data_IF_235915774478
#
_entry.id   IF_235915774478
#
_cell.length_a   1.000
_cell.length_b   1.000
_cell.length_c   1.000
_cell.angle_alpha   90.00
_cell.angle_beta   90.00
_cell.angle_gamma   90.00
#
_symmetry.space_group_name_H-M   'P 1'
#
loop_
_entity.id
_entity.type
_entity.pdbx_description
1 polymer ?
#
# COMPACT_ATOMS: atom_id res chain seq x y z
N UNK A 1 -2.43 1.84 20.75
CA UNK A 1 -3.43 0.94 19.77
C UNK A 1 -3.20 0.19 19.27
N UNK A 2 -4.20 -1.40 19.45
CA UNK A 2 -4.64 -2.89 19.44
C UNK A 2 -4.94 -2.95 17.83
N UNK A 3 -4.82 -4.02 17.06
CA UNK A 3 -5.47 -4.05 15.57
C UNK A 3 -4.66 -5.01 14.72
N UNK A 4 -5.17 -5.28 13.93
CA UNK A 4 -4.86 -5.94 12.81
C UNK A 4 -4.22 -4.81 11.53
N UNK A 5 -3.01 -4.68 10.65
CA UNK A 5 -3.06 -3.83 9.92
C UNK A 5 -2.16 -5.08 8.80
N UNK A 6 -2.86 -4.43 7.60
CA UNK A 6 -2.94 -4.89 6.57
C UNK A 6 -2.00 -4.47 5.68
N UNK A 7 -0.89 -5.54 5.19
CA UNK A 7 -0.11 -4.88 3.96
C UNK A 7 -0.47 -5.39 2.57
N UNK A 8 -0.71 -4.66 1.73
CA UNK A 8 -0.89 -4.58 0.57
C UNK A 8 -0.13 -4.88 -0.34
N UNK A 9 0.63 -5.88 -1.18
CA UNK A 9 1.85 -6.05 -2.34
C UNK A 9 3.09 -5.60 -1.23
N UNK A 10 3.58 -6.91 -0.06
CA UNK A 10 4.51 -6.58 0.71
C UNK A 10 5.92 -6.93 0.13
N UNK A 11 5.67 -7.31 -1.20
CA UNK A 11 7.29 -7.52 -1.53
C UNK A 11 8.36 -8.72 -0.82
N UNK A 12 9.16 -8.33 -0.21
CA UNK A 12 10.30 -8.80 0.07
C UNK A 12 9.86 -9.24 1.53
N UNK A 13 9.16 -8.37 1.86
CA UNK A 13 8.98 -8.93 3.57
C UNK A 13 9.46 -7.53 4.79
N UNK A 14 10.74 -7.32 3.72
CA UNK A 14 11.12 -6.26 4.60
C UNK A 14 10.19 -5.47 5.65
N UNK A 15 9.78 -4.46 5.10
CA UNK A 15 9.19 -3.43 5.75
C UNK A 15 8.05 -4.15 6.62
N UNK A 16 7.28 -4.82 6.77
CA UNK A 16 6.12 -5.43 7.40
C UNK A 16 7.39 -6.16 8.53
N UNK A 17 8.29 -6.87 8.59
CA UNK A 17 9.06 -7.00 9.73
C UNK A 17 9.75 -5.46 10.91
N UNK A 18 10.07 -5.11 9.66
CA UNK A 18 10.44 -3.46 10.19
C UNK A 18 9.71 -3.18 11.16
N UNK A 19 7.90 -2.53 11.04
CA UNK A 19 6.91 -2.53 11.48
C UNK A 19 6.50 -3.21 12.51
N UNK A 20 6.81 -4.49 12.41
CA UNK A 20 6.29 -5.50 13.38
C UNK A 20 7.34 -5.17 14.59
N UNK A 21 8.67 -5.22 14.11
CA UNK A 21 9.64 -4.76 15.59
C UNK A 21 9.37 -3.58 16.15
N UNK A 22 8.52 -2.39 15.77
CA UNK A 22 8.81 -0.88 15.72
C UNK A 22 7.53 -0.66 16.49
N UNK A 23 6.68 -2.04 16.48
CA UNK A 23 4.95 -1.36 16.88
C UNK A 23 4.71 -2.66 17.34
N UNK A 24 5.30 -3.30 18.36
CA UNK A 24 4.85 -4.84 19.02
C UNK A 24 3.57 -4.72 19.51
N UNK A 25 2.66 -4.17 19.82
CA UNK A 25 1.49 -3.41 20.20
C UNK A 25 0.30 -3.95 18.85
N UNK A 26 0.84 -3.84 17.91
CA UNK A 26 0.05 -4.04 16.64
C UNK A 26 0.59 -5.47 16.37
N UNK A 27 -0.68 -6.36 15.25
CA UNK A 27 -0.57 -7.57 14.60
C UNK A 27 -0.77 -7.11 12.66
N UNK A 28 0.58 -7.32 12.05
CA UNK A 28 0.66 -7.50 10.81
C UNK A 28 0.13 -8.59 10.26
N UNK A 29 -0.77 -8.45 9.09
CA UNK A 29 -1.00 -9.32 8.39
C UNK A 29 0.05 -8.85 6.14
N UNK A 30 0.83 -9.12 6.29
CA UNK A 30 1.50 -9.23 4.91
C UNK A 30 0.92 -10.09 3.58
N UNK A 31 0.65 -9.56 2.64
CA UNK A 31 -0.37 -10.30 1.46
C UNK A 31 0.87 -9.48 -0.13
N UNK A 32 0.56 -10.63 -1.09
CA UNK A 32 1.10 -10.19 -1.71
C UNK A 32 0.55 -11.39 -3.23
N UNK A 33 0.34 -10.94 -4.50
CA UNK A 33 -0.40 -12.31 -5.52
C UNK A 33 1.37 -13.03 -5.92
N UNK A 34 2.15 -12.47 -5.50
CA UNK A 34 3.43 -13.31 -6.26
C UNK A 34 3.92 -14.66 -5.38
N UNK A 35 4.00 -15.68 -5.59
CA UNK A 35 4.28 -16.89 -4.54
C UNK A 35 5.94 -16.58 -3.97
N UNK A 36 6.81 -16.09 -5.31
CA UNK A 36 8.28 -15.90 -4.79
C UNK A 36 8.15 -14.72 -3.76
N UNK A 37 7.53 -13.68 -3.51
CA UNK A 37 7.25 -12.61 -2.32
C UNK A 37 6.73 -13.18 -1.37
N UNK A 38 5.62 -14.27 -1.15
CA UNK A 38 4.66 -15.03 0.01
C UNK A 38 6.36 -16.31 0.51
N UNK A 39 7.07 -16.12 -0.23
CA UNK A 39 8.16 -17.43 0.55
C UNK A 39 9.20 -16.27 1.06
N UNK A 40 9.63 -15.20 0.09
CA UNK A 40 10.71 -14.27 1.12
C UNK A 40 9.80 -13.75 2.70
N UNK A 41 8.85 -13.49 1.92
CA UNK A 41 8.33 -12.61 3.65
C UNK A 41 7.95 -13.88 4.47
N UNK A 42 8.06 -15.33 4.07
CA UNK A 42 8.17 -15.78 5.59
C UNK A 42 9.18 -16.39 5.76
N UNK A 43 10.23 -16.34 4.95
CA UNK A 43 11.83 -16.63 5.04
C UNK A 43 12.18 -15.03 6.13
N UNK A 44 11.74 -14.32 5.91
CA UNK A 44 11.84 -12.88 6.92
C UNK A 44 11.25 -12.94 8.64
N UNK A 45 9.75 -13.27 8.39
CA UNK A 45 9.38 -14.01 9.80
C UNK A 45 10.50 -14.64 10.38
N UNK A 46 10.28 -15.96 9.71
CA UNK A 46 11.28 -17.33 10.31
C UNK A 46 12.57 -16.43 10.86
N UNK A 47 13.52 -15.82 9.73
CA UNK A 47 15.09 -15.21 10.00
C UNK A 47 14.63 -14.24 11.93
N UNK A 48 14.23 -13.37 11.16
CA UNK A 48 13.51 -12.34 12.79
C UNK A 48 13.05 -12.72 13.89
N UNK A 49 12.44 -13.76 14.01
CA UNK A 49 11.55 -14.28 14.98
C UNK A 49 10.41 -13.47 15.54
N UNK A 50 10.41 -12.34 14.82
CA UNK A 50 9.11 -11.47 14.81
C UNK A 50 7.52 -12.43 15.51
N UNK A 51 6.81 -12.50 16.67
CA UNK A 51 5.75 -12.96 16.41
C UNK A 51 4.31 -12.28 16.84
N UNK A 52 4.84 -10.98 15.96
CA UNK A 52 3.20 -9.95 15.46
C UNK A 52 2.82 -10.04 14.06
N UNK A 53 3.65 -10.90 13.33
CA UNK A 53 3.21 -10.72 11.80
C UNK A 53 2.89 -12.44 11.42
N UNK A 54 1.60 -12.24 11.01
CA UNK A 54 0.50 -13.19 10.70
C UNK A 54 1.40 -13.99 9.40
N UNK A 55 1.35 -15.17 8.71
CA UNK A 55 1.67 -15.71 7.55
C UNK A 55 0.95 -15.42 6.62
N UNK A 56 1.75 -15.12 5.20
CA UNK A 56 1.09 -13.80 4.05
C UNK A 56 0.04 -14.66 3.48
N UNK A 57 -0.55 -13.74 3.06
CA UNK A 57 -2.43 -14.09 1.95
C UNK A 57 -1.64 -14.02 0.93
N UNK A 58 -2.32 -14.37 -0.19
CA UNK A 58 -2.55 -14.77 -1.40
C UNK A 58 -3.39 -13.93 -1.85
N UNK A 59 -3.08 -12.24 -2.07
CA UNK A 59 -3.72 -11.23 -2.51
C UNK A 59 -3.40 -10.19 -3.40
N UNK A 60 -4.30 -10.62 -4.57
CA UNK A 60 -4.43 -9.60 -5.89
C UNK A 60 -5.22 -8.28 -5.17
N UNK A 61 -5.20 -7.34 -5.37
CA UNK A 61 -5.60 -5.85 -5.23
C UNK A 61 -6.74 -5.53 -5.79
N UNK A 62 -6.40 -5.82 -6.96
CA UNK A 62 -7.20 -6.10 -8.41
C UNK A 62 -8.64 -6.88 -8.56
N UNK A 63 -8.74 -7.59 -7.59
CA UNK A 63 -9.62 -8.94 -7.30
C UNK A 63 -10.84 -8.49 -6.38
N UNK A 64 -11.98 -8.61 -6.64
CA UNK A 64 -13.16 -7.87 -5.90
C UNK A 64 -13.61 -8.73 -4.13
N UNK A 65 -12.83 -9.68 -4.22
CA UNK A 65 -13.27 -10.21 -3.02
C UNK A 65 -11.61 -10.80 -2.18
N UNK A 66 -10.86 -10.33 -1.46
CA UNK A 66 -9.77 -10.09 -0.45
C UNK A 66 -10.73 -11.64 0.45
N UNK A 67 -9.10 -12.06 0.51
CA UNK A 67 -9.46 -13.32 1.49
C UNK A 67 -8.80 -12.80 3.23
N UNK A 68 -9.54 -11.74 3.60
CA UNK A 68 -9.62 -11.37 5.13
C UNK A 68 -10.74 -10.49 4.51
N UNK A 69 -11.65 -10.87 5.67
CA UNK A 69 -12.77 -9.52 6.03
C UNK A 69 -12.62 -8.39 6.87
N UNK A 70 -11.84 -8.19 7.45
CA UNK A 70 -11.73 -6.38 8.25
C UNK A 70 -10.08 -6.34 8.79
N UNK A 71 -9.91 -5.43 8.65
CA UNK A 71 -8.47 -4.68 9.09
C UNK A 71 -8.73 -3.58 9.96
N UNK A 72 -7.95 -3.15 10.70
CA UNK A 72 -7.83 -1.46 11.51
C UNK A 72 -7.00 -0.64 10.77
N UNK A 73 -6.25 -1.30 10.01
CA UNK A 73 -5.60 -0.28 9.02
C UNK A 73 -5.35 -0.94 7.81
N UNK A 74 -5.01 -0.09 6.58
CA UNK A 74 -4.15 -1.00 5.36
C UNK A 74 -3.38 0.22 5.02
N UNK A 75 -1.92 -0.19 4.98
CA UNK A 75 0.09 0.08 4.62
C UNK A 75 -0.38 -0.90 2.73
N UNK A 76 0.08 0.52 1.87
CA UNK A 76 0.82 0.03 0.36
C UNK A 76 1.45 0.97 0.06
N UNK A 77 3.36 0.17 0.04
CA UNK A 77 3.90 1.35 -0.57
C UNK A 77 4.65 0.98 -1.42
N UNK A 78 4.83 1.76 -2.61
CA UNK A 78 5.00 1.89 -4.08
C UNK A 78 3.66 1.34 -4.95
N UNK A 79 3.23 0.42 -4.73
CA UNK A 79 2.39 -0.38 -5.41
C UNK A 79 1.43 0.15 -6.41
N UNK A 80 0.68 1.15 -6.04
CA UNK A 80 -0.02 1.69 -7.11
C UNK A 80 0.42 2.39 -8.44
N UNK A 81 1.86 2.08 -8.09
CA UNK A 81 2.78 2.75 -9.72
C UNK A 81 3.36 1.62 -9.80
N UNK A 82 3.51 0.58 -9.47
CA UNK A 82 4.27 -0.68 -10.11
C UNK A 82 3.24 -1.32 -10.39
N UNK A 83 2.09 -0.95 -10.61
CA UNK A 83 1.19 -1.96 -11.31
C UNK A 83 -0.05 -1.20 -12.21
N UNK A 84 -0.78 -1.95 -13.13
CA UNK A 84 -1.81 -1.28 -14.03
C UNK A 84 -2.86 -0.57 -12.88
N UNK A 85 -3.39 0.25 -13.38
CA UNK A 85 -4.41 0.98 -12.82
C UNK A 85 -5.69 0.34 -11.91
N UNK A 86 -6.03 -0.63 -12.21
CA UNK A 86 -7.35 -1.58 -11.94
C UNK A 86 -6.70 -1.68 -10.68
N UNK A 87 -5.79 -2.16 -10.32
CA UNK A 87 -4.78 -2.70 -9.01
C UNK A 87 -5.48 -1.09 -7.99
N UNK A 88 -5.15 -0.65 -8.25
CA UNK A 88 -5.58 1.23 -7.28
C UNK A 88 -6.52 0.97 -7.32
N UNK A 89 -7.56 1.24 -7.98
CA UNK A 89 -9.04 0.66 -7.83
C UNK A 89 -9.47 -0.66 -7.42
N UNK A 90 -8.32 -1.61 -7.21
CA UNK A 90 -9.18 -2.67 -6.89
C UNK A 90 -8.77 -2.42 -5.18
N UNK A 91 -7.27 -1.92 -4.80
CA UNK A 91 -7.00 -1.64 -3.26
C UNK A 91 -8.14 -0.57 -2.70
N UNK A 92 -8.26 0.78 -3.21
CA UNK A 92 -9.17 1.77 -2.84
C UNK A 92 -10.60 0.78 -2.66
N UNK A 93 -11.01 -0.06 -3.09
CA UNK A 93 -12.65 -0.19 -3.02
C UNK A 93 -12.51 -1.71 -2.26
N UNK A 94 -11.50 -2.67 -2.05
CA UNK A 94 -11.09 -3.49 -1.01
C UNK A 94 -10.65 -2.71 0.36
N UNK A 95 -10.16 -1.79 0.26
CA UNK A 95 -10.16 -0.98 1.75
C UNK A 95 -11.15 -0.56 1.81
N UNK A 96 -11.94 -0.03 1.75
CA UNK A 96 -13.27 0.33 1.50
C UNK A 96 -14.66 -0.32 2.36
N UNK A 97 -14.47 -2.06 1.82
CA UNK A 97 -15.21 -2.88 2.37
C UNK A 97 -14.09 -3.01 3.52
N UNK A 98 -13.54 -3.52 4.08
CA UNK A 98 -12.96 -4.00 4.95
C UNK A 98 -12.48 -3.00 6.24
N UNK A 99 -12.42 -1.80 5.74
CA UNK A 99 -12.00 -1.27 7.04
C UNK A 99 -13.29 -0.72 7.53
N UNK A 100 -13.24 -0.48 9.37
CA UNK A 100 -14.05 0.53 10.02
C UNK A 100 -14.06 1.79 9.67
N UNK A 101 -14.62 2.62 10.00
CA UNK A 101 -14.72 4.07 9.98
C UNK A 101 -13.57 4.73 10.90
N UNK A 102 -13.44 5.87 10.44
CA UNK A 102 -12.11 6.27 11.17
C UNK A 102 -10.78 5.46 10.92
N UNK A 103 -10.42 4.32 10.41
CA UNK A 103 -9.58 3.75 9.60
C UNK A 103 -8.41 4.22 8.65
N UNK A 104 -7.27 3.94 8.95
CA UNK A 104 -6.41 4.63 7.78
C UNK A 104 -6.23 3.64 6.67
N UNK A 105 -6.25 4.31 5.90
CA UNK A 105 -5.62 3.89 4.33
C UNK A 105 -4.21 4.51 3.94
N UNK A 106 -3.08 4.24 4.46
CA UNK A 106 -1.89 4.81 3.79
C UNK A 106 -0.97 4.24 2.94
N UNK A 107 -1.12 5.13 2.11
CA UNK A 107 -0.22 4.94 0.84
C UNK A 107 0.86 5.29 0.85
N UNK A 108 2.33 5.12 0.27
CA UNK A 108 3.59 5.75 -0.18
C UNK A 108 4.11 5.76 -0.73
N UNK A 109 4.64 6.51 -2.05
CA UNK A 109 5.71 6.48 -2.65
C UNK A 109 5.51 8.05 -3.72
N UNK A 110 6.13 7.95 -4.97
CA UNK A 110 6.35 9.35 -5.57
C UNK A 110 4.39 9.45 -6.21
N UNK A 111 4.59 10.51 -6.25
CA UNK A 111 3.88 11.05 -7.13
C UNK A 111 3.42 12.26 -7.64
N UNK A 112 2.70 12.64 -8.86
CA UNK A 112 2.35 13.90 -9.54
C UNK A 112 1.08 14.56 -8.84
N UNK A 113 1.76 16.10 -8.62
CA UNK A 113 0.53 16.98 -8.06
C UNK A 113 0.71 18.47 -8.77
N UNK A 114 -0.83 18.22 -8.66
CA UNK A 114 -1.41 19.69 -9.78
C UNK A 114 -1.08 20.58 -9.07
N UNK A 115 -0.53 21.76 -9.40
CA UNK A 115 0.28 23.02 -9.49
C UNK A 115 2.09 22.93 -8.93
N UNK A 116 2.20 21.77 -8.99
CA UNK A 116 4.23 20.87 -8.36
C UNK A 116 4.75 20.46 -9.71
N UNK A 117 5.79 20.79 -10.00
CA UNK A 117 6.47 20.46 -10.81
C UNK A 117 6.94 18.74 -10.54
N UNK A 118 6.83 18.00 -11.22
CA UNK A 118 7.37 16.85 -11.16
C UNK A 118 9.21 16.67 -11.15
N UNK A 119 9.77 16.17 -9.87
CA UNK A 119 10.84 16.06 -9.78
C UNK A 119 11.85 15.36 -10.65
N UNK A 120 12.86 15.77 -10.86
CA UNK A 120 13.77 14.75 -12.66
C UNK A 120 13.77 13.35 -12.18
N UNK A 121 13.89 13.41 -10.74
CA UNK A 121 14.39 11.50 -10.31
C UNK A 121 12.54 10.98 -10.33
N UNK A 122 11.84 11.50 -10.07
CA UNK A 122 10.18 10.73 -10.02
C UNK A 122 9.78 10.39 -11.62
N UNK A 123 10.28 11.95 -12.52
CA UNK A 123 10.09 11.55 -14.03
C UNK A 123 10.98 10.46 -14.92
N UNK A 124 11.95 10.32 -14.16
CA UNK A 124 13.25 8.89 -14.71
C UNK A 124 12.81 7.84 -14.19
N UNK A 125 12.20 7.83 -12.89
CA UNK A 125 11.13 6.45 -12.75
C UNK A 125 9.98 6.44 -13.44
N UNK A 126 9.63 7.27 -13.64
CA UNK A 126 7.73 7.17 -14.34
C UNK A 126 8.43 6.65 -15.72
N UNK A 127 9.53 7.23 -16.29
CA UNK A 127 9.69 6.61 -17.84
C UNK A 127 10.36 4.71 -17.87
N UNK A 128 11.37 4.50 -16.51
CA UNK A 128 11.72 3.12 -15.99
C UNK A 128 10.70 2.37 -16.09
N UNK A 129 9.51 2.46 -15.16
CA UNK A 129 8.02 1.82 -15.03
C UNK A 129 7.38 2.08 -16.20
N UNK A 130 7.29 2.87 -17.11
CA UNK A 130 6.34 2.48 -18.24
C UNK A 130 7.34 2.03 -19.60
N UNK A 131 8.58 1.60 -19.31
CA UNK A 131 9.31 0.94 -20.36
C UNK A 131 9.38 -0.71 -19.93
N UNK A 132 8.88 -1.00 -18.94
CA UNK A 132 8.92 -1.91 -18.17
C UNK A 132 7.26 -2.82 -18.78
N UNK A 133 6.33 -1.70 -18.51
CA UNK A 133 4.94 -1.86 -18.45
C UNK A 133 4.12 -0.79 -18.49
N UNK A 134 3.64 -0.60 -20.07
CA UNK A 134 2.90 0.69 -20.38
C UNK A 134 2.29 0.96 -19.33
N UNK A 135 1.30 0.46 -18.61
CA UNK A 135 0.22 0.73 -17.38
C UNK A 135 0.75 0.84 -16.48
N UNK A 136 1.81 0.59 -15.79
CA UNK A 136 2.75 1.77 -15.10
C UNK A 136 2.74 2.73 -14.88
N UNK A 137 3.37 3.58 -13.69
CA UNK A 137 4.04 4.80 -14.13
C UNK A 137 3.58 5.50 -12.42
N UNK A 138 3.92 6.70 -12.54
CA UNK A 138 3.61 8.01 -11.43
C UNK A 138 2.37 8.14 -11.21
N UNK A 139 1.93 8.06 -10.28
CA UNK A 139 0.45 8.04 -10.70
C UNK A 139 0.34 9.93 -9.83
N UNK A 140 -1.28 10.75 -10.65
CA UNK A 140 -1.50 11.65 -10.25
C UNK A 140 -2.43 11.40 -8.50
N UNK A 141 -1.88 12.50 -7.85
CA UNK A 141 -2.60 12.21 -6.17
C UNK A 141 -3.93 12.84 -6.39
N UNK A 142 -4.13 13.35 -7.16
CA UNK A 142 -5.83 14.10 -7.21
C UNK A 142 -6.49 13.19 -7.85
N UNK A 143 -6.18 12.05 -8.77
CA UNK A 143 -6.89 10.82 -9.30
C UNK A 143 -6.71 9.83 -8.32
N UNK A 144 -6.02 9.34 -7.76
CA UNK A 144 -5.96 8.28 -6.07
C UNK A 144 -7.06 9.04 -5.40
N UNK A 145 -6.95 10.56 -4.81
CA UNK A 145 -7.61 11.46 -3.75
C UNK A 145 -9.39 10.69 -4.72
N UNK A 146 -9.58 11.47 -5.47
CA UNK A 146 -11.22 11.25 -6.16
C UNK A 146 -11.54 10.22 -6.42
N UNK A 147 -10.67 8.86 -6.29
CA UNK A 147 -11.07 7.87 -6.37
C UNK A 147 -11.57 7.02 -5.08
N UNK A 148 -10.07 7.37 -3.74
CA UNK A 148 -11.01 7.05 -2.36
C UNK A 148 -12.24 7.71 -2.23
N UNK A 149 -12.44 9.17 -2.23
CA UNK A 149 -13.35 10.00 -1.75
C UNK A 149 -15.10 9.39 -2.26
N UNK A 150 -14.60 8.90 -4.04
CA UNK A 150 -16.08 8.33 -4.40
C UNK A 150 -16.06 6.80 -3.82
N UNK A 151 -15.80 6.44 -2.98
CA UNK A 151 -15.97 5.13 -2.11
C UNK A 151 -16.10 5.55 -0.63
N UNK A 152 -16.26 6.31 -0.09
CA UNK A 152 -16.34 6.76 1.04
C UNK A 152 -14.97 6.72 1.94
N UNK A 153 -13.76 7.65 1.31
CA UNK A 153 -12.61 7.53 2.42
C UNK A 153 -12.48 9.49 2.64
N UNK A 154 -11.99 10.02 3.35
CA UNK A 154 -12.04 11.23 3.73
C UNK A 154 -11.10 12.27 2.36
N UNK A 155 -10.60 13.56 3.26
CA UNK A 155 -9.77 14.41 2.30
C UNK A 155 -8.64 13.83 2.58
N UNK A 156 -7.16 13.77 1.89
CA UNK A 156 -6.45 12.93 2.54
C UNK A 156 -5.58 13.89 3.87
N UNK A 157 -4.74 13.64 3.95
CA UNK A 157 -3.31 14.57 4.97
C UNK A 157 -2.12 14.06 3.47
N UNK A 158 -1.42 14.66 4.10
CA UNK A 158 0.30 14.27 2.65
C UNK A 158 1.08 14.71 3.94
N UNK A 159 2.09 14.17 3.72
CA UNK A 159 4.00 14.44 4.52
C UNK A 159 4.37 14.44 3.18
N UNK A 160 5.57 15.29 3.40
CA UNK A 160 6.76 14.90 2.49
C UNK A 160 7.84 14.42 3.11
N UNK A 161 8.75 12.97 2.05
CA UNK A 161 9.17 12.29 2.37
C UNK A 161 10.40 12.22 1.69
N UNK A 162 12.09 11.57 1.95
CA UNK A 162 13.03 11.41 1.42
C UNK A 162 12.62 11.48 -0.37
N UNK A 163 13.35 11.67 -1.08
CA UNK A 163 13.48 10.82 -2.39
C UNK A 163 12.57 11.11 -2.97
N UNK A 164 11.79 12.39 -2.74
CA UNK A 164 10.55 13.33 -3.37
C UNK A 164 9.30 12.05 -3.79
N UNK A 165 9.54 11.02 -2.19
CA UNK A 165 8.04 10.35 -1.62
C UNK A 165 7.53 11.28 -1.02
N UNK A 166 6.11 10.35 -0.86
CA UNK A 166 5.05 11.39 0.01
C UNK A 166 3.91 9.98 0.81
N UNK A 167 4.42 10.06 1.87
CA UNK A 167 2.81 9.54 2.82
C UNK A 167 1.95 9.95 2.81
N UNK A 168 0.97 9.49 1.94
CA UNK A 168 -0.58 9.68 2.51
C UNK A 168 -1.45 9.09 2.81
N UNK A 169 -2.65 9.79 3.61
CA UNK A 169 -3.22 8.96 4.28
C UNK A 169 -4.72 9.30 3.66
N UNK A 170 -5.50 8.90 3.84
CA UNK A 170 -7.08 8.61 4.02
C UNK A 170 -7.41 8.05 4.99
N UNK A 171 -8.76 8.65 6.11
CA UNK A 171 -9.71 7.97 6.45
C UNK A 171 -10.67 7.20 6.23
N UNK A 172 -11.07 6.07 6.41
CA UNK A 172 -12.39 5.66 6.32
C UNK A 172 -13.56 6.36 6.84
N UNK A 173 -14.69 6.79 5.81
CA UNK A 173 -15.76 7.68 6.43
C UNK A 173 -16.90 6.67 7.07
#
# INVERSE_FOLDING_TARGET
MTGVILEIASGSGEHIVHFARNLPTLVFQPSDPDPDALLSIAAWISATGVTNVRAPLVLDASQSIWPIASADGIICINMVHISPWDATVGLIRGAAAILPPGSPLYLYGPYKRKGFATAPSNQAFDRSLRNRNQRWGVRDLEMVAAMAQSVGFSARSITEMPANNLSVVFRRI
#
